data_IF_710202779877
#
_entry.id   IF_710202779877
#
_cell.length_a   1.000
_cell.length_b   1.000
_cell.length_c   1.000
_cell.angle_alpha   90.00
_cell.angle_beta   90.00
_cell.angle_gamma   90.00
#
_symmetry.space_group_name_H-M   'P 1'
#
loop_
_entity.id
_entity.type
_entity.pdbx_description
1 polymer ?
#
# COMPACT_ATOMS: atom_id res chain seq x y z
N UNK A 1 1.25 19.28 -9.80
CA UNK A 1 -0.04 19.44 -8.80
C UNK A 1 -0.37 20.96 -9.30
N UNK A 2 0.53 22.09 -9.27
CA UNK A 2 0.39 23.38 -9.77
C UNK A 2 -0.61 24.09 -10.87
N UNK A 3 -0.32 22.94 -11.85
CA UNK A 3 -0.89 23.74 -12.99
C UNK A 3 -2.50 22.77 -12.97
N UNK A 4 -2.31 21.77 -12.58
CA UNK A 4 -3.84 21.29 -12.51
C UNK A 4 -4.55 22.24 -11.37
N UNK A 5 -4.26 22.36 -10.57
CA UNK A 5 -5.19 23.50 -9.35
C UNK A 5 -5.53 24.57 -10.22
N UNK A 6 -3.94 25.40 -10.77
CA UNK A 6 -4.54 26.64 -11.74
C UNK A 6 -5.49 26.46 -12.65
N UNK A 7 -5.71 25.17 -13.18
CA UNK A 7 -6.61 24.73 -14.32
C UNK A 7 -8.07 24.34 -13.53
N UNK A 8 -8.01 24.55 -12.20
CA UNK A 8 -9.57 24.24 -11.51
C UNK A 8 -9.34 22.66 -10.67
N UNK A 9 -8.24 22.49 -10.64
CA UNK A 9 -8.59 21.15 -10.32
C UNK A 9 -8.43 21.48 -8.32
N UNK A 10 -9.73 21.02 -7.89
CA UNK A 10 -9.36 20.97 -5.93
C UNK A 10 -9.56 19.51 -5.60
N UNK A 11 -9.65 18.79 -5.91
CA UNK A 11 -9.09 17.02 -5.55
C UNK A 11 -7.84 16.79 -6.65
N UNK A 12 -6.61 16.18 -5.61
CA UNK A 12 -5.72 15.33 -6.74
C UNK A 12 -5.83 14.25 -6.33
N UNK A 13 -5.67 12.99 -6.55
CA UNK A 13 -5.13 11.61 -6.21
C UNK A 13 -3.43 11.68 -6.52
N UNK A 14 -2.93 11.20 -5.48
CA UNK A 14 -1.86 10.90 -5.73
C UNK A 14 -1.36 9.27 -5.36
N UNK A 15 -0.55 8.52 -5.95
CA UNK A 15 -0.21 7.14 -5.15
C UNK A 15 1.06 6.70 -5.43
N UNK A 16 1.41 5.85 -4.63
CA UNK A 16 2.99 5.42 -4.07
C UNK A 16 3.42 4.59 -5.50
N UNK A 17 2.77 4.30 -6.35
CA UNK A 17 3.80 3.78 -7.48
C UNK A 17 4.98 4.52 -8.47
N UNK A 18 5.46 4.14 -8.90
CA UNK A 18 6.68 4.46 -9.49
C UNK A 18 6.21 4.24 -11.03
N UNK A 19 6.03 5.49 -11.38
CA UNK A 19 5.59 6.28 -12.77
C UNK A 19 6.24 5.27 -14.30
N UNK A 20 7.16 5.22 -14.00
CA UNK A 20 7.62 4.55 -15.53
C UNK A 20 7.37 2.87 -15.18
N UNK A 21 7.45 2.43 -13.95
CA UNK A 21 6.49 0.67 -13.91
C UNK A 21 5.48 0.92 -13.64
N UNK A 22 4.53 1.68 -14.03
CA UNK A 22 2.95 1.91 -13.22
C UNK A 22 2.45 0.64 -14.38
N UNK A 23 1.21 0.18 -13.18
CA UNK A 23 0.67 -0.54 -13.39
C UNK A 23 -0.66 -0.63 -12.46
N UNK A 24 -2.12 -1.62 -13.33
CA UNK A 24 -2.77 -1.58 -13.08
C UNK A 24 -3.24 -2.33 -12.19
N UNK A 25 -3.77 -1.37 -10.57
CA UNK A 25 -4.10 -1.80 -9.29
C UNK A 25 -4.08 -3.36 -9.04
N UNK A 26 -4.68 -3.61 -10.38
CA UNK A 26 -5.00 -5.34 -10.30
C UNK A 26 -4.28 -6.39 -10.71
N UNK A 27 -3.11 -5.93 -10.98
CA UNK A 27 -1.87 -6.36 -11.58
C UNK A 27 -0.78 -7.16 -10.97
N UNK A 28 -0.15 -7.85 -11.09
CA UNK A 28 1.11 -8.09 -10.11
C UNK A 28 2.40 -7.40 -10.08
N UNK A 29 3.41 -7.13 -9.95
CA UNK A 29 4.81 -6.47 -10.43
C UNK A 29 4.69 -5.12 -10.32
N UNK A 30 3.87 -5.29 -8.96
CA UNK A 30 3.68 -2.85 -8.74
C UNK A 30 5.03 -2.70 -8.31
N UNK A 31 5.50 -2.05 -8.49
CA UNK A 31 7.15 -1.24 -7.58
C UNK A 31 6.43 0.18 -6.92
N UNK A 32 6.57 0.17 -6.01
CA UNK A 32 6.45 1.57 -5.00
C UNK A 32 7.37 2.49 -5.27
N UNK A 33 7.74 3.88 -4.95
CA UNK A 33 8.18 4.54 -4.38
C UNK A 33 8.71 4.47 -3.49
N UNK A 34 9.45 4.78 -2.75
CA UNK A 34 10.49 5.09 -0.73
C UNK A 34 9.21 5.35 -0.60
N UNK A 35 8.76 5.20 0.86
CA UNK A 35 7.85 5.57 1.57
C UNK A 35 7.67 6.98 2.52
N UNK A 36 9.04 8.03 1.93
CA UNK A 36 9.38 8.74 2.45
C UNK A 36 9.15 9.91 1.30
N UNK A 37 9.34 9.59 -0.10
CA UNK A 37 9.02 10.25 -1.20
C UNK A 37 7.41 10.33 -1.77
N UNK A 38 7.19 8.83 -0.91
CA UNK A 38 5.50 8.97 -1.33
C UNK A 38 5.16 10.38 -0.26
N UNK A 39 5.36 10.27 1.04
CA UNK A 39 5.14 11.35 2.20
C UNK A 39 5.55 12.98 1.43
N UNK A 40 6.69 13.08 0.70
CA UNK A 40 7.28 14.46 0.53
C UNK A 40 6.60 14.95 -0.87
N UNK A 41 5.59 13.99 -1.18
CA UNK A 41 4.56 14.11 -2.78
C UNK A 41 3.43 15.11 -2.40
N UNK A 42 3.06 14.14 -1.03
CA UNK A 42 1.48 14.20 -0.58
C UNK A 42 1.74 15.81 0.10
N UNK A 43 3.04 15.87 0.80
CA UNK A 43 3.67 17.29 1.32
C UNK A 43 3.49 18.43 0.28
N UNK A 44 4.13 18.36 -0.99
CA UNK A 44 4.39 18.89 -2.11
C UNK A 44 3.07 19.55 -2.56
N UNK A 45 2.29 18.55 -3.04
CA UNK A 45 0.51 19.16 -3.28
C UNK A 45 -0.05 20.03 -2.19
N UNK A 46 0.46 19.80 -0.89
CA UNK A 46 -0.51 20.55 -0.20
C UNK A 46 0.05 21.71 0.14
N UNK A 47 1.56 22.24 0.08
CA UNK A 47 1.98 23.24 -0.16
C UNK A 47 1.52 23.87 -1.77
N UNK A 48 1.42 23.29 -2.47
CA UNK A 48 0.73 23.65 -3.95
C UNK A 48 -0.50 24.41 -3.68
N UNK A 49 -1.18 23.70 -3.33
CA UNK A 49 -2.36 24.47 -2.52
C UNK A 49 -2.67 25.65 -1.74
N UNK A 50 -1.87 25.57 -0.40
CA UNK A 50 -1.41 26.79 0.03
C UNK A 50 -0.94 27.83 -0.61
N UNK A 51 -0.13 27.76 -1.61
CA UNK A 51 0.60 28.82 -1.85
C UNK A 51 -0.54 29.49 -3.14
N UNK A 52 -1.24 28.69 -3.69
CA UNK A 52 -2.53 29.15 -4.63
C UNK A 52 -3.91 29.72 -3.88
N UNK A 53 -4.05 29.60 -2.38
CA UNK A 53 -4.96 30.08 -1.63
C UNK A 53 -5.76 29.24 -1.81
N UNK A 54 -6.07 27.83 -2.20
CA UNK A 54 -6.85 26.78 -1.90
C UNK A 54 -7.13 25.95 -0.64
N UNK A 55 -8.04 26.88 -0.13
CA UNK A 55 -7.94 26.33 1.92
C UNK A 55 -8.60 24.75 1.65
N UNK A 56 -9.83 24.53 0.54
CA UNK A 56 -10.34 23.65 0.60
C UNK A 56 -9.86 22.60 -0.53
N UNK A 57 -8.52 22.52 -1.06
CA UNK A 57 -8.14 21.53 -1.36
C UNK A 57 -8.05 19.81 -0.67
N UNK A 58 -8.46 19.16 -1.75
CA UNK A 58 -8.39 17.72 -1.21
C UNK A 58 -7.39 16.49 -2.13
N UNK A 59 -6.66 16.19 -0.84
CA UNK A 59 -5.93 15.30 -1.15
C UNK A 59 -6.38 13.78 -0.99
N UNK A 60 -6.39 12.94 -2.22
CA UNK A 60 -5.97 11.07 -1.94
C UNK A 60 -5.35 10.45 -2.09
N UNK A 61 -4.44 9.98 -1.10
CA UNK A 61 -3.69 9.08 -0.98
C UNK A 61 -3.95 8.08 -1.56
N UNK A 62 -3.04 7.65 -2.89
CA UNK A 62 -4.00 5.77 -2.86
C UNK A 62 -2.34 4.86 -2.72
N UNK A 63 -3.26 3.96 -2.11
CA UNK A 63 -1.52 2.88 -1.96
C UNK A 63 -2.37 1.74 -2.65
N UNK A 64 -0.80 1.55 -3.57
CA UNK A 64 -0.69 0.12 -3.92
C UNK A 64 0.11 -1.39 -3.64
N UNK A 65 0.20 -0.74 -1.90
CA UNK A 65 1.16 -1.53 -1.19
C UNK A 65 1.00 -3.04 -0.80
N UNK A 66 -0.51 -3.28 -0.86
CA UNK A 66 -1.19 -4.58 -0.68
C UNK A 66 -0.62 -5.66 -1.96
N UNK A 67 -0.50 -4.94 -3.26
CA UNK A 67 -0.39 -6.44 -4.10
C UNK A 67 1.24 -5.85 -4.97
N UNK A 68 1.66 -4.68 -4.19
CA UNK A 68 3.55 -4.73 -4.82
C UNK A 68 4.56 -5.74 -3.99
N UNK A 69 5.14 -6.10 -4.67
CA UNK A 69 6.50 -7.02 -4.17
C UNK A 69 7.94 -6.41 -4.31
N UNK A 70 7.76 -5.40 -4.47
CA UNK A 70 8.90 -4.75 -4.80
C UNK A 70 8.86 -2.75 -4.95
N UNK A 71 10.14 -2.58 -4.33
CA UNK A 71 10.05 -0.84 -4.58
C UNK A 71 11.32 -0.17 -5.04
N UNK A 72 11.40 0.99 -5.55
CA UNK A 72 12.46 1.23 -6.45
C UNK A 72 13.96 1.94 -5.35
N UNK A 73 13.74 2.10 -3.91
CA UNK A 73 14.63 2.44 -3.17
C UNK A 73 14.25 2.09 -1.78
N UNK A 74 15.51 2.20 -1.04
CA UNK A 74 15.28 1.76 0.20
C UNK A 74 15.15 2.78 0.94
N UNK A 75 14.12 3.38 2.02
CA UNK A 75 14.58 4.43 3.12
C UNK A 75 15.79 4.00 4.01
N UNK A 76 16.68 5.08 4.15
CA UNK A 76 17.16 5.88 4.86
C UNK A 76 16.61 6.24 6.13
N UNK A 77 17.41 5.47 7.22
CA UNK A 77 16.83 5.57 8.72
C UNK A 77 18.13 6.24 9.18
N UNK A 78 17.25 7.24 10.28
CA UNK A 78 18.65 7.88 10.71
C UNK A 78 19.22 7.51 12.03
N UNK A 79 18.17 6.66 12.81
CA UNK A 79 18.20 6.49 14.26
C UNK A 79 17.23 4.90 14.13
N UNK A 80 17.71 3.91 15.07
CA UNK A 80 16.55 2.86 15.05
C UNK A 80 15.61 3.34 15.75
N UNK A 81 14.34 2.44 15.33
CA UNK A 81 12.95 2.92 15.62
C UNK A 81 12.03 3.94 14.97
N UNK A 82 12.99 5.08 14.11
CA UNK A 82 12.43 5.95 13.20
C UNK A 82 11.36 5.17 12.18
N UNK A 83 10.75 6.16 11.63
CA UNK A 83 9.75 5.50 10.62
C UNK A 83 10.24 5.06 9.20
N UNK A 84 11.65 5.28 8.89
CA UNK A 84 12.51 4.39 7.60
C UNK A 84 12.52 3.56 8.47
N UNK A 85 13.28 2.58 9.33
CA UNK A 85 13.59 1.82 10.39
C UNK A 85 12.61 0.86 10.24
N UNK A 86 11.15 1.32 10.62
CA UNK A 86 9.79 0.83 10.65
C UNK A 86 9.28 0.32 9.29
N UNK A 87 9.07 1.28 8.20
CA UNK A 87 9.61 0.43 6.66
C UNK A 87 10.40 -0.40 6.02
N UNK A 88 11.30 -0.37 6.55
CA UNK A 88 12.53 -1.16 6.26
C UNK A 88 11.99 -3.08 7.01
N UNK A 89 11.66 -2.81 7.93
CA UNK A 89 11.14 -4.27 8.81
C UNK A 89 10.66 -4.68 7.34
N UNK A 90 9.61 -4.57 6.82
CA UNK A 90 9.07 -5.11 5.73
C UNK A 90 10.19 -5.77 4.75
N UNK A 91 11.35 -5.02 4.11
CA UNK A 91 12.19 -5.40 3.26
C UNK A 91 12.97 -6.62 3.53
N UNK A 92 13.18 -7.61 2.72
CA UNK A 92 13.95 -8.75 2.72
C UNK A 92 15.94 -8.22 2.78
N UNK A 93 16.22 -8.84 3.87
CA UNK A 93 17.35 -8.60 4.41
C UNK A 93 18.38 -9.29 4.11
N UNK A 94 19.53 -9.60 4.60
CA UNK A 94 20.60 -9.93 4.70
C UNK A 94 21.71 -9.59 6.08
N UNK A 95 21.55 -10.46 7.01
CA UNK A 95 22.93 -9.96 8.34
C UNK A 95 24.30 -9.98 7.71
N UNK A 96 24.32 -9.28 8.27
CA UNK A 96 26.18 -8.51 8.24
C UNK A 96 26.77 -9.38 9.05
N UNK A 97 27.48 -10.17 8.30
CA UNK A 97 28.37 -10.96 9.16
C UNK A 97 29.71 -10.47 9.96
N UNK A 98 30.12 -9.64 8.99
CA UNK A 98 31.47 -8.89 9.47
C UNK A 98 31.27 -7.46 8.84
N UNK A 99 31.30 -6.28 9.42
CA UNK A 99 31.29 -4.95 8.66
C UNK A 99 32.18 -4.76 8.15
N UNK A 100 33.78 -5.08 8.34
CA UNK A 100 34.39 -4.98 7.72
C UNK A 100 34.54 -5.90 6.43
N UNK A 101 34.34 -6.11 5.90
CA UNK A 101 33.64 -6.85 4.20
C UNK A 101 32.95 -6.12 4.06
N UNK A 102 32.01 -5.29 4.68
CA UNK A 102 31.40 -4.18 3.42
C UNK A 102 32.49 -2.61 2.71
N UNK A 103 31.99 -2.45 1.72
CA UNK A 103 32.62 -1.92 0.88
C UNK A 103 31.78 -0.87 0.52
N UNK A 104 32.06 0.46 -0.60
CA UNK A 104 32.11 1.59 -0.47
C UNK A 104 30.65 1.76 -1.36
N UNK A 105 29.97 0.82 -2.19
CA UNK A 105 28.85 0.74 -2.10
C UNK A 105 28.02 0.09 -1.99
N UNK A 106 28.23 -0.85 -1.10
CA UNK A 106 27.20 -1.50 -0.03
C UNK A 106 26.04 -1.01 0.83
N UNK A 107 24.63 -1.06 0.37
CA UNK A 107 24.33 0.10 1.14
C UNK A 107 23.42 -0.98 2.61
N UNK A 108 23.66 -0.01 3.30
CA UNK A 108 22.88 -0.72 4.77
C UNK A 108 22.16 0.08 5.26
N UNK A 109 21.00 -0.62 6.01
CA UNK A 109 20.19 -0.26 6.54
C UNK A 109 19.79 -0.21 8.09
N UNK A 110 18.90 -0.32 8.85
CA UNK A 110 18.68 -0.27 9.98
C UNK A 110 17.04 -0.80 9.97
N UNK A 111 16.66 -2.45 10.15
CA UNK A 111 15.38 -2.96 10.59
C UNK A 111 15.16 -3.82 11.63
N UNK A 112 14.29 -3.35 12.07
CA UNK A 112 14.07 -3.00 14.06
C UNK A 112 15.28 -2.89 14.52
N UNK A 113 16.42 -1.77 14.52
CA UNK A 113 17.01 -1.41 15.24
C UNK A 113 18.94 -2.39 15.09
N UNK A 114 18.43 -2.90 14.09
CA UNK A 114 19.91 -4.30 13.68
C UNK A 114 20.61 -3.31 12.14
N UNK A 115 21.50 -3.24 12.26
CA UNK A 115 22.11 -3.12 10.73
C UNK A 115 21.90 -4.20 10.04
N UNK A 116 21.36 -4.03 8.84
CA UNK A 116 21.44 -4.93 8.31
C UNK A 116 22.08 -4.68 6.40
N UNK A 117 21.67 -5.40 5.61
CA UNK A 117 22.03 -4.81 4.30
C UNK A 117 20.43 -5.73 3.41
N UNK A 118 20.00 -4.38 2.48
CA UNK A 118 18.71 -5.01 1.92
C UNK A 118 19.00 -5.49 0.58
N UNK A 119 18.17 -6.80 0.45
CA UNK A 119 18.45 -8.02 -0.90
C UNK A 119 18.02 -6.60 -2.06
N UNK A 120 19.18 -6.73 -2.90
CA UNK A 120 18.98 -6.12 -4.31
C UNK A 120 18.88 -7.24 -5.17
N UNK A 121 17.97 -7.00 -6.35
CA UNK A 121 17.82 -7.74 -7.41
C UNK A 121 18.49 -7.53 -8.46
N UNK A 122 18.47 -7.84 -9.42
CA UNK A 122 19.34 -7.88 -10.70
C UNK A 122 19.39 -6.63 -11.57
N UNK A 123 17.72 -6.30 -11.24
CA UNK A 123 17.10 -5.18 -11.79
C UNK A 123 17.26 -3.70 -11.24
N UNK A 124 18.10 -3.77 -10.08
CA UNK A 124 18.09 -2.64 -9.06
C UNK A 124 17.11 -2.29 -7.80
N UNK A 125 16.17 -2.82 -8.13
CA UNK A 125 14.43 -2.74 -7.48
C UNK A 125 15.38 -4.01 -5.80
N UNK A 126 14.92 -3.77 -4.96
CA UNK A 126 14.49 -4.13 -3.37
C UNK A 126 13.19 -5.03 -3.35
N UNK A 127 13.28 -6.02 -2.52
CA UNK A 127 11.81 -6.67 -2.25
C UNK A 127 11.44 -6.47 -1.10
N UNK A 128 10.23 -6.99 -1.31
CA UNK A 128 9.46 -6.36 0.07
C UNK A 128 9.48 -8.10 0.55
N UNK A 129 9.32 -8.45 1.96
CA UNK A 129 8.79 -9.80 2.44
C UNK A 129 7.53 -10.43 1.90
N UNK A 130 7.14 -11.30 1.93
CA UNK A 130 6.12 -12.12 1.35
C UNK A 130 4.74 -11.80 2.43
N UNK A 131 3.69 -11.21 2.23
CA UNK A 131 2.33 -11.39 3.30
C UNK A 131 2.83 -10.42 4.03
N UNK A 132 3.54 -9.23 3.96
CA UNK A 132 3.59 -7.87 4.45
C UNK A 132 2.71 -6.72 3.91
N UNK A 133 2.09 -7.07 3.13
CA UNK A 133 1.40 -6.03 2.09
C UNK A 133 0.03 -5.24 3.03
N UNK A 134 -0.32 -6.21 3.62
CA UNK A 134 -1.29 -5.85 4.55
C UNK A 134 -0.70 -4.55 5.37
N UNK A 135 0.33 -4.61 6.40
CA UNK A 135 0.88 -3.74 7.55
C UNK A 135 1.79 -2.74 6.72
N UNK A 136 2.09 -2.77 5.18
CA UNK A 136 2.71 -1.61 4.87
C UNK A 136 1.31 -0.74 4.32
N UNK A 137 0.37 -1.43 3.69
CA UNK A 137 -0.79 -0.60 3.35
C UNK A 137 -1.37 0.04 4.79
N UNK A 138 -1.64 -0.34 5.65
CA UNK A 138 -1.57 0.25 7.63
C UNK A 138 -0.90 1.28 7.35
N UNK A 139 0.32 1.10 7.39
CA UNK A 139 1.30 1.91 7.70
C UNK A 139 1.23 3.23 6.82
N UNK A 140 1.32 3.14 5.47
CA UNK A 140 1.07 4.25 4.42
C UNK A 140 -0.34 5.02 4.48
N UNK A 141 -1.40 4.23 4.76
CA UNK A 141 -2.39 5.30 5.22
C UNK A 141 -2.64 5.92 6.46
N UNK A 142 -1.67 5.19 7.54
CA UNK A 142 -1.93 6.04 8.81
C UNK A 142 -0.90 7.71 8.46
N UNK A 143 0.48 7.20 7.83
CA UNK A 143 1.22 8.48 7.55
C UNK A 143 0.83 9.27 6.89
N UNK A 144 0.20 8.85 5.35
CA UNK A 144 -0.17 9.62 4.71
C UNK A 144 -1.06 10.73 5.36
N UNK A 145 -2.27 10.58 5.84
CA UNK A 145 -3.25 11.35 7.01
C UNK A 145 -2.36 12.26 7.61
N UNK A 146 -1.17 11.64 8.79
CA UNK A 146 -0.59 12.49 9.69
C UNK A 146 0.45 13.41 8.50
N UNK A 147 0.31 12.98 7.23
CA UNK A 147 1.34 14.14 6.69
C UNK A 147 0.35 14.88 5.21
N UNK A 148 -0.83 15.18 5.62
CA UNK A 148 -1.58 16.13 5.19
C UNK A 148 -2.80 15.74 4.07
N UNK A 149 -2.52 14.29 3.69
CA UNK A 149 -3.90 13.75 2.70
C UNK A 149 -5.17 14.02 3.65
N UNK A 150 -6.12 13.99 2.92
CA UNK A 150 -7.72 14.01 3.30
C UNK A 150 -8.43 12.84 3.32
N UNK A 151 -7.98 11.82 2.31
CA UNK A 151 -8.89 10.76 2.02
C UNK A 151 -7.48 9.48 1.40
N UNK A 152 -8.18 8.67 1.89
CA UNK A 152 -7.01 7.08 1.42
C UNK A 152 -7.57 6.53 0.41
N UNK A 153 -6.92 5.87 -0.25
CA UNK A 153 -7.58 4.64 -1.44
C UNK A 153 -6.36 3.99 -1.56
N UNK A 154 -6.84 2.70 -0.56
CA UNK A 154 -6.66 1.41 -0.61
C UNK A 154 -6.93 0.67 -1.87
N UNK A 155 -5.90 0.42 -3.04
CA UNK A 155 -5.79 -0.58 -3.99
C UNK A 155 -5.54 -2.38 -3.96
N UNK A 156 -6.81 -2.82 -4.00
CA UNK A 156 -6.61 -4.15 -4.19
C UNK A 156 -6.82 -4.93 -5.38
N UNK A 157 -6.60 -6.06 -5.07
CA UNK A 157 -6.13 -6.97 -6.03
C UNK A 157 -7.79 -7.75 -6.55
N UNK A 158 -8.17 -8.26 -5.17
CA UNK A 158 -9.71 -8.70 -5.45
C UNK A 158 -10.22 -8.44 -4.75
N UNK A 159 -11.84 -7.81 -4.30
CA UNK A 159 -12.91 -7.45 -4.04
C UNK A 159 -12.96 -8.30 -2.49
N UNK A 160 -11.64 -8.52 -1.88
CA UNK A 160 -12.12 -9.00 -0.63
C UNK A 160 -12.83 -8.20 0.47
N UNK A 161 -13.92 -8.55 0.97
CA UNK A 161 -14.52 -7.73 1.63
C UNK A 161 -13.98 -8.00 3.33
N UNK A 162 -13.65 -9.03 3.94
CA UNK A 162 -13.10 -9.16 4.76
C UNK A 162 -11.68 -8.57 5.29
N UNK A 163 -11.05 -8.77 4.71
CA UNK A 163 -9.36 -8.09 4.24
C UNK A 163 -9.95 -6.22 4.31
N UNK A 164 -10.77 -6.29 3.68
CA UNK A 164 -10.88 -4.59 3.55
C UNK A 164 -11.52 -3.76 5.10
N UNK A 165 -11.91 -5.09 5.46
CA UNK A 165 -12.71 -4.42 7.07
C UNK A 165 -11.82 -4.04 7.63
N UNK A 166 -10.63 -5.24 7.94
CA UNK A 166 -9.87 -5.34 8.60
C UNK A 166 -8.77 -4.31 9.05
N UNK A 167 -8.46 -3.94 7.34
CA UNK A 167 -7.59 -2.51 6.74
C UNK A 167 -8.71 -1.44 7.37
N UNK A 168 -9.17 -1.53 6.97
CA UNK A 168 -10.15 -0.35 7.59
C UNK A 168 -10.51 0.03 9.52
N UNK A 169 -10.28 -0.78 10.08
CA UNK A 169 -10.84 -1.24 11.30
C UNK A 169 -9.41 -0.96 11.68
N UNK A 170 -8.14 -1.36 11.45
CA UNK A 170 -6.77 -1.16 12.09
C UNK A 170 -6.34 -0.02 11.42
N UNK A 171 -6.10 0.23 10.11
CA UNK A 171 -6.39 2.35 10.43
C UNK A 171 -7.35 3.31 11.54
N UNK A 172 -8.16 2.68 11.70
CA UNK A 172 -9.58 3.87 12.55
C UNK A 172 -8.97 3.51 13.89
N UNK A 173 -7.97 2.65 13.99
CA UNK A 173 -7.69 2.39 15.40
C UNK A 173 -6.79 3.47 15.96
N UNK A 174 -5.89 3.86 15.12
CA UNK A 174 -5.33 5.00 15.15
C UNK A 174 -5.74 6.49 14.59
N UNK A 175 -6.04 6.27 13.92
CA UNK A 175 -6.67 7.23 12.72
C UNK A 175 -8.42 7.38 12.85
N UNK A 176 -9.21 7.54 13.59
CA UNK A 176 -10.52 7.48 13.57
C UNK A 176 -11.53 7.98 13.28
N UNK A 177 -11.28 9.23 12.50
CA UNK A 177 -11.67 9.88 11.40
C UNK A 177 -11.31 9.69 9.99
N UNK A 178 -10.33 8.61 9.78
CA UNK A 178 -10.08 8.31 8.16
C UNK A 178 -11.28 7.97 7.66
N UNK A 179 -10.84 8.61 6.33
CA UNK A 179 -12.08 8.42 5.33
C UNK A 179 -11.40 7.65 4.49
N UNK A 180 -11.92 6.86 3.74
CA UNK A 180 -12.01 5.89 2.32
C UNK A 180 -12.39 6.04 1.15
N UNK A 181 -11.94 5.97 0.54
CA UNK A 181 -12.05 5.65 -1.16
C UNK A 181 -12.13 4.02 -1.55
N UNK A 182 -12.97 3.77 -2.05
CA UNK A 182 -13.11 2.14 -2.42
C UNK A 182 -12.78 1.88 -3.91
N UNK A 183 -12.04 1.47 -5.17
CA UNK A 183 -12.06 0.94 -6.11
C UNK A 183 -12.93 0.26 -6.83
N UNK A 184 -14.34 0.40 -6.73
CA UNK A 184 -15.30 -1.04 -7.40
C UNK A 184 -14.66 -1.60 -9.02
N UNK A 185 -14.01 -1.93 -9.73
CA UNK A 185 -13.37 -1.91 -11.35
C UNK A 185 -14.37 -2.90 -11.32
N UNK A 186 -14.97 -2.40 -12.69
CA UNK A 186 -15.20 -3.51 -13.30
C UNK A 186 -14.70 -4.31 -13.93
N UNK A 187 -13.30 -4.40 -14.29
CA UNK A 187 -12.64 -5.50 -14.07
C UNK A 187 -12.43 -6.79 -13.12
N UNK A 188 -12.83 -6.60 -11.87
CA UNK A 188 -12.55 -7.61 -11.11
C UNK A 188 -13.45 -8.60 -11.62
N UNK A 189 -13.69 -10.25 -11.49
CA UNK A 189 -14.04 -11.02 -11.49
C UNK A 189 -15.24 -11.28 -10.15
N UNK A 190 -16.24 -10.35 -9.79
CA UNK A 190 -16.87 -10.28 -8.94
C UNK A 190 -17.86 -11.30 -8.52
N UNK A 191 -17.84 -12.23 -10.16
CA UNK A 191 -18.88 -13.50 -9.74
C UNK A 191 -17.70 -14.60 -8.66
N UNK A 192 -16.49 -14.59 -9.33
CA UNK A 192 -15.76 -15.29 -8.57
C UNK A 192 -15.38 -14.96 -7.01
N UNK A 193 -15.02 -14.08 -7.15
CA UNK A 193 -14.20 -13.65 -5.61
C UNK A 193 -15.60 -13.64 -4.81
N UNK A 194 -17.18 -13.63 -4.85
CA UNK A 194 -17.70 -13.65 -4.01
C UNK A 194 -18.19 -15.00 -3.80
N UNK A 195 -18.57 -16.05 -4.74
CA UNK A 195 -18.04 -17.57 -4.56
C UNK A 195 -17.29 -18.09 -3.78
N UNK A 196 -15.56 -17.62 -3.89
CA UNK A 196 -15.04 -18.23 -3.35
C UNK A 196 -15.01 -17.29 -1.35
N UNK A 197 -15.30 -16.50 -1.55
CA UNK A 197 -15.83 -16.23 -0.13
C UNK A 197 -16.75 -16.77 0.51
N UNK A 198 -17.78 -16.94 -0.44
CA UNK A 198 -19.27 -17.91 0.24
C UNK A 198 -18.74 -19.26 0.82
N UNK A 199 -17.83 -19.68 -0.52
CA UNK A 199 -17.32 -21.27 0.08
C UNK A 199 -16.64 -21.43 0.90
N UNK A 200 -15.85 -20.33 1.21
CA UNK A 200 -14.52 -20.11 2.60
C UNK A 200 -15.35 -20.35 3.61
N UNK A 201 -16.66 -19.64 3.52
CA UNK A 201 -17.70 -19.06 4.81
C UNK A 201 -18.26 -20.76 4.86
N UNK A 202 -18.78 -21.45 4.26
CA UNK A 202 -19.25 -22.56 4.04
C UNK A 202 -18.72 -23.15 5.07
N UNK A 203 -16.96 -23.48 4.51
CA UNK A 203 -16.17 -24.36 4.97
C UNK A 203 -15.67 -24.34 6.46
N UNK A 204 -15.78 -22.65 6.85
CA UNK A 204 -15.52 -22.57 8.13
C UNK A 204 -16.13 -22.57 9.27
N UNK A 205 -17.80 -22.77 8.80
CA UNK A 205 -18.84 -22.86 9.51
C UNK A 205 -18.97 -24.60 9.91
N UNK A 206 -17.95 -25.31 9.39
CA UNK A 206 -18.09 -26.90 9.26
C UNK A 206 -19.11 -27.79 8.55
N UNK A 207 -19.52 -26.94 7.57
CA UNK A 207 -20.84 -27.59 6.85
C UNK A 207 -19.97 -28.71 5.98
N UNK A 208 -20.87 -30.19 5.37
CA UNK A 208 -20.38 -30.53 4.74
C UNK A 208 -19.94 -30.02 2.86
N UNK A 209 -18.86 -30.17 2.64
CA UNK A 209 -18.49 -29.57 1.17
C UNK A 209 -19.30 -30.07 0.08
N UNK A 210 -19.74 -31.31 0.09
CA UNK A 210 -20.72 -31.62 -0.85
C UNK A 210 -22.05 -31.18 -0.88
N UNK A 211 -22.34 -30.57 0.59
CA UNK A 211 -23.73 -30.05 0.17
C UNK A 211 -23.74 -28.56 -0.53
N UNK A 212 -22.38 -28.08 -0.87
CA UNK A 212 -22.10 -26.70 -1.16
C UNK A 212 -23.19 -26.63 -2.57
N UNK A 213 -24.07 -25.59 -2.59
CA UNK A 213 -24.81 -25.07 -3.47
C UNK A 213 -24.11 -25.02 -5.16
N UNK A 214 -24.14 -25.58 -6.13
CA UNK A 214 -23.49 -25.51 -7.60
C UNK A 214 -23.37 -23.82 -7.82
N UNK A 215 -21.92 -23.50 -7.60
CA UNK A 215 -21.69 -21.91 -7.95
C UNK A 215 -21.85 -21.28 -9.26
N UNK A 216 -22.01 -22.15 -9.80
CA UNK A 216 -22.94 -21.76 -11.44
C UNK A 216 -24.62 -21.57 -11.27
N UNK A 217 -25.08 -22.17 -10.07
CA UNK A 217 -26.62 -21.77 -9.65
C UNK A 217 -26.89 -21.15 -8.30
N UNK A 218 -25.95 -20.98 -7.84
CA UNK A 218 -26.43 -19.63 -6.49
C UNK A 218 -26.70 -18.17 -7.72
N UNK A 219 -28.38 -18.00 -6.98
CA UNK A 219 -28.21 -16.47 -7.17
C UNK A 219 -27.19 -15.73 -6.74
N UNK A 220 -27.13 -14.67 -7.60
CA UNK A 220 -26.00 -13.17 -7.62
C UNK A 220 -26.78 -12.66 -6.43
N UNK A 221 -26.18 -12.71 -4.79
CA UNK A 221 -26.72 -11.52 -4.29
C UNK A 221 -26.84 -9.97 -4.09
N UNK A 222 -25.64 -9.59 -5.08
CA UNK A 222 -25.43 -8.22 -5.27
C UNK A 222 -24.87 -7.93 -6.70
N UNK A 223 -25.85 -6.98 -7.28
CA UNK A 223 -24.98 -6.18 -8.28
C UNK A 223 -24.81 -4.67 -7.88
#
# INVERSE_FOLDING_TARGET
>A
AKKMIQAGAWCIQIENQVSDEKQCGHQDGKVTVPHEDFLSKINAVRYAFLELGVENGVIVARTDSLGAGLTQKVPVSKEPGDLADQYNSFLETEEIQDLNQLNENDITIHQNGVLVKPVRLANGLYQFKKDTGFDRVVLDCITSLQNGADLLWIETEKPNVAQIAEMVNKIRETEPSAKLVYNNSPSFNWTLSFREQDYGEWVAAGKDVSDYPDPTKTPRGLK
#
